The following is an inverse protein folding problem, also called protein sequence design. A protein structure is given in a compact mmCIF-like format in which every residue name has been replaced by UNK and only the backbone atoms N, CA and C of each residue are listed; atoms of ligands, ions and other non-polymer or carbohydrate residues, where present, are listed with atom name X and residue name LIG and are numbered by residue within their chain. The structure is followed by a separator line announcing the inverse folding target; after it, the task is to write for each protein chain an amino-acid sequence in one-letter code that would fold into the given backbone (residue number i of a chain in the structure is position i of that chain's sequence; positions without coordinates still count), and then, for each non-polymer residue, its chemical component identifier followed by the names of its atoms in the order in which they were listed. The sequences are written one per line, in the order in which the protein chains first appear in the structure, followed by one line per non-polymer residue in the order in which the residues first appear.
data_IF_862882298411
#
_entry.id   IF_862882298411
#
_cell.length_a   1.000
_cell.length_b   1.000
_cell.length_c   1.000
_cell.angle_alpha   90.00
_cell.angle_beta   90.00
_cell.angle_gamma   90.00
#
_symmetry.space_group_name_H-M   'P 1'
#
loop_
_entity.id
_entity.type
_entity.pdbx_description
1 polymer ?
#
# COMPACT_ATOMS: atom_id res chain seq x y z
N UNK A 1 -36.67 -74.84 15.03
CA UNK A 1 -34.94 -74.13 14.81
C UNK A 1 -35.21 -72.71 15.53
N UNK A 2 -34.33 -72.56 16.91
CA UNK A 2 -33.95 -71.67 17.39
C UNK A 2 -33.11 -70.64 16.86
N UNK A 3 -32.78 -69.39 16.59
CA UNK A 3 -32.43 -68.68 17.90
C UNK A 3 -32.56 -67.07 17.88
N UNK A 4 -32.91 -66.49 18.85
CA UNK A 4 -32.78 -65.12 19.40
C UNK A 4 -31.65 -64.73 18.97
N UNK A 5 -30.80 -62.98 19.05
CA UNK A 5 -29.93 -62.70 18.86
C UNK A 5 -29.94 -61.05 19.12
N UNK A 6 -29.84 -60.51 20.46
CA UNK A 6 -30.07 -59.40 20.93
C UNK A 6 -29.10 -58.13 20.56
N UNK A 7 -29.40 -57.61 20.20
CA UNK A 7 -28.23 -55.82 20.28
C UNK A 7 -27.01 -56.01 21.01
N UNK A 8 -25.69 -55.08 21.11
CA UNK A 8 -25.63 -53.90 21.67
C UNK A 8 -25.57 -52.63 21.15
N UNK A 9 -25.74 -51.82 21.47
CA UNK A 9 -25.56 -50.62 21.25
C UNK A 9 -24.49 -50.29 22.54
N UNK A 10 -23.48 -49.12 21.44
CA UNK A 10 -23.04 -48.10 22.23
C UNK A 10 -21.82 -47.29 21.31
N UNK A 11 -21.39 -45.93 22.06
CA UNK A 11 -21.57 -45.18 20.51
C UNK A 11 -20.00 -44.64 20.69
N UNK A 12 -19.54 -44.21 19.20
CA UNK A 12 -18.89 -43.51 18.95
C UNK A 12 -18.32 -42.37 18.39
N UNK A 13 -18.78 -40.94 19.09
CA UNK A 13 -18.54 -39.59 18.55
C UNK A 13 -17.27 -39.38 18.03
N UNK A 14 -16.89 -39.52 16.74
CA UNK A 14 -15.76 -39.04 16.40
C UNK A 14 -16.00 -37.53 15.59
N UNK A 15 -16.82 -36.61 17.05
CA UNK A 15 -16.52 -35.44 16.31
C UNK A 15 -15.32 -34.77 16.10
N UNK A 16 -14.98 -34.88 14.52
CA UNK A 16 -13.84 -34.00 14.36
C UNK A 16 -14.33 -32.46 14.59
N UNK A 17 -14.05 -31.90 15.27
CA UNK A 17 -14.15 -30.75 15.81
C UNK A 17 -13.11 -29.82 14.67
N UNK A 18 -13.61 -29.51 13.46
CA UNK A 18 -13.26 -28.35 12.66
C UNK A 18 -13.58 -27.42 13.46
N UNK A 19 -12.18 -26.63 14.31
CA UNK A 19 -11.78 -25.38 14.87
C UNK A 19 -11.94 -25.09 13.79
N UNK A 20 -13.12 -24.01 13.55
CA UNK A 20 -13.35 -23.12 12.48
C UNK A 20 -12.77 -21.81 13.05
N UNK A 21 -11.20 -21.68 13.03
CA UNK A 21 -10.41 -20.47 13.58
C UNK A 21 -11.42 -19.48 12.75
N UNK A 22 -12.27 -18.99 13.40
CA UNK A 22 -13.21 -17.67 13.76
C UNK A 22 -11.86 -16.18 13.22
N UNK A 23 -11.46 -16.48 12.40
CA UNK A 23 -10.55 -15.11 12.06
C UNK A 23 -11.81 -14.03 12.41
N UNK A 24 -11.56 -13.29 13.71
CA UNK A 24 -12.56 -11.98 13.77
C UNK A 24 -12.06 -10.97 12.96
N UNK A 25 -12.65 -10.90 11.61
CA UNK A 25 -12.55 -10.00 10.42
C UNK A 25 -12.42 -8.57 11.14
N UNK A 26 -11.19 -8.23 11.57
CA UNK A 26 -11.37 -6.86 12.08
C UNK A 26 -12.10 -5.72 11.35
N UNK A 27 -13.30 -5.34 11.62
CA UNK A 27 -13.82 -4.08 10.83
C UNK A 27 -13.12 -3.02 10.66
N UNK A 28 -12.65 -3.01 9.53
CA UNK A 28 -12.09 -1.43 9.53
C UNK A 28 -12.64 -0.01 9.51
N UNK A 29 -12.46 0.94 9.79
CA UNK A 29 -13.20 2.33 10.03
C UNK A 29 -13.38 2.34 8.41
N UNK A 30 -14.44 2.89 7.72
CA UNK A 30 -14.50 3.64 6.63
C UNK A 30 -13.60 4.35 6.52
N UNK A 31 -13.45 4.83 5.13
CA UNK A 31 -12.37 5.85 5.00
C UNK A 31 -13.25 7.71 4.98
N UNK A 32 -13.35 8.54 5.02
CA UNK A 32 -13.92 9.99 4.51
C UNK A 32 -14.63 9.99 3.09
N UNK A 33 -15.84 10.16 3.21
CA UNK A 33 -16.76 10.22 2.33
C UNK A 33 -15.91 10.91 1.12
N UNK A 34 -16.35 10.53 -0.36
CA UNK A 34 -16.13 10.58 -1.73
C UNK A 34 -14.07 9.70 -1.39
N UNK A 35 -13.74 9.26 -0.42
CA UNK A 35 -12.65 8.63 -0.40
C UNK A 35 -12.65 7.46 -0.38
N UNK A 36 -11.75 6.34 -1.56
CA UNK A 36 -11.74 4.84 -1.64
C UNK A 36 -10.24 4.55 -1.39
N UNK A 37 -10.62 3.74 -0.32
CA UNK A 37 -9.19 3.54 0.60
C UNK A 37 -9.13 1.92 -0.60
N UNK A 38 -7.69 1.41 -0.67
CA UNK A 38 -7.47 0.19 -1.39
C UNK A 38 -5.81 -0.28 -1.50
N UNK A 39 -5.76 -1.22 -1.61
CA UNK A 39 -4.33 -1.75 -0.65
C UNK A 39 -3.73 -2.14 -2.60
N UNK A 40 -2.73 -1.90 -2.43
CA UNK A 40 -2.19 -1.45 -4.32
C UNK A 40 -0.86 -2.73 -4.18
N UNK A 41 -0.26 -2.29 -4.93
CA UNK A 41 1.36 -2.86 -5.55
C UNK A 41 1.94 -2.25 -6.51
N UNK A 42 2.83 -2.33 -6.87
CA UNK A 42 3.87 -1.66 -7.40
C UNK A 42 3.52 -1.67 -8.41
N UNK A 43 2.92 -2.51 -9.02
CA UNK A 43 2.45 -2.48 -10.49
C UNK A 43 1.28 -1.24 -10.59
N UNK A 44 0.50 -1.48 -9.59
CA UNK A 44 -0.44 -0.52 -9.88
C UNK A 44 -0.62 0.96 -9.63
N UNK A 45 0.41 1.35 -9.50
CA UNK A 45 1.26 2.71 -9.37
C UNK A 45 1.35 3.35 -10.91
N UNK A 46 1.13 4.62 -11.06
CA UNK A 46 0.61 5.13 -12.28
C UNK A 46 1.88 5.81 -12.22
N UNK A 47 3.07 5.73 -11.76
CA UNK A 47 4.40 6.27 -12.00
C UNK A 47 4.98 6.71 -13.35
N UNK A 48 4.32 6.24 -14.55
CA UNK A 48 4.71 6.83 -15.97
C UNK A 48 3.45 7.66 -16.61
N UNK A 49 1.87 7.75 -15.36
CA UNK A 49 1.14 8.62 -16.26
C UNK A 49 0.89 9.51 -15.19
N UNK A 50 2.18 10.42 -15.16
CA UNK A 50 1.85 11.54 -14.19
C UNK A 50 1.01 12.95 -14.85
N UNK A 51 0.37 13.24 -13.54
CA UNK A 51 -0.86 14.02 -14.57
C UNK A 51 -0.19 15.76 -14.33
N UNK A 52 0.90 15.65 -13.30
CA UNK A 52 1.72 17.02 -13.23
C UNK A 52 2.58 16.85 -14.11
N UNK A 53 2.71 18.15 -14.83
CA UNK A 53 3.37 18.07 -16.54
C UNK A 53 3.93 19.24 -16.10
N UNK A 54 5.27 19.69 -16.07
CA UNK A 54 6.04 20.62 -15.93
C UNK A 54 5.55 21.42 -17.60
N UNK A 55 5.37 22.49 -17.23
CA UNK A 55 5.03 23.50 -18.73
C UNK A 55 6.32 23.49 -19.39
N UNK A 56 6.38 23.49 -20.68
CA UNK A 56 7.15 23.13 -21.96
C UNK A 56 7.94 24.23 -22.27
N UNK A 57 8.71 25.41 -21.36
CA UNK A 57 8.74 26.59 -21.68
C UNK A 57 10.21 26.87 -20.40
N UNK A 58 11.31 27.40 -21.48
CA UNK A 58 12.89 27.32 -21.14
C UNK A 58 12.49 28.65 -20.21
N UNK A 59 12.74 28.78 -18.93
CA UNK A 59 12.86 29.79 -17.58
C UNK A 59 14.20 30.10 -17.59
N UNK A 60 14.95 29.52 -17.59
CA UNK A 60 16.26 29.40 -17.19
C UNK A 60 17.24 29.59 -18.68
N UNK A 61 18.06 30.57 -18.75
CA UNK A 61 18.51 31.23 -19.75
C UNK A 61 20.10 31.38 -20.13
N UNK A 62 20.87 31.72 -18.24
CA UNK A 62 22.36 31.30 -18.07
C UNK A 62 22.66 30.60 -17.18
N UNK A 63 23.86 29.58 -16.74
CA UNK A 63 24.17 29.55 -15.52
C UNK A 63 25.37 29.78 -15.47
N UNK A 64 25.31 30.14 -14.39
CA UNK A 64 26.95 30.69 -13.54
C UNK A 64 27.76 30.18 -13.77
N UNK A 65 29.22 31.00 -13.62
CA UNK A 65 30.35 29.83 -13.91
C UNK A 65 30.53 29.36 -12.30
N UNK A 66 30.79 28.23 -12.45
CA UNK A 66 31.42 27.83 -11.55
C UNK A 66 30.12 27.18 -11.15
N UNK A 67 28.90 26.93 -11.01
CA UNK A 67 27.84 25.89 -10.46
C UNK A 67 27.93 24.75 -10.57
N UNK A 68 28.43 23.75 -9.51
CA UNK A 68 28.40 22.75 -9.62
C UNK A 68 27.18 22.13 -8.64
N UNK A 69 26.29 22.77 -8.13
CA UNK A 69 24.96 22.25 -7.35
C UNK A 69 23.33 23.19 -7.97
N UNK A 70 22.55 22.11 -8.31
CA UNK A 70 21.48 22.19 -8.89
C UNK A 70 20.39 21.95 -7.95
N UNK A 71 19.78 22.65 -6.58
CA UNK A 71 19.02 22.13 -5.92
C UNK A 71 17.43 22.27 -6.77
N UNK A 72 16.89 21.32 -6.09
CA UNK A 72 14.99 21.58 -6.26
C UNK A 72 14.92 22.70 -5.80
N UNK A 73 13.74 23.46 -6.42
CA UNK A 73 13.37 24.23 -5.83
C UNK A 73 12.40 24.21 -4.76
N UNK A 74 12.92 25.03 -3.37
CA UNK A 74 11.53 25.15 -2.47
C UNK A 74 11.01 26.19 -1.95
N UNK A 75 10.49 26.75 -3.23
CA UNK A 75 10.25 28.12 -3.24
C UNK A 75 8.30 27.86 -2.82
N UNK A 76 7.90 26.67 -2.82
CA UNK A 76 6.30 26.12 -2.46
C UNK A 76 6.24 25.29 -0.84
N UNK A 77 7.34 25.23 -0.72
CA UNK A 77 7.57 24.69 0.55
C UNK A 77 5.87 23.35 1.84
N UNK A 78 6.37 22.60 1.16
CA UNK A 78 5.28 20.89 1.68
C UNK A 78 5.75 20.19 3.39
N UNK A 79 6.19 21.41 3.97
CA UNK A 79 5.69 20.61 5.60
C UNK A 79 6.70 20.19 5.34
N UNK A 80 6.62 19.10 6.08
CA UNK A 80 8.10 17.90 6.56
C UNK A 80 8.40 16.67 5.20
N UNK A 81 7.70 17.17 4.35
CA UNK A 81 8.01 16.47 2.71
C UNK A 81 9.07 17.16 2.30
N UNK A 82 9.99 16.44 2.00
CA UNK A 82 11.32 16.32 0.97
C UNK A 82 11.31 16.15 -0.35
N UNK A 83 11.17 16.77 -1.29
CA UNK A 83 11.15 16.75 -3.18
C UNK A 83 12.42 15.87 -3.01
N UNK A 84 12.37 14.60 -3.64
CA UNK A 84 13.47 13.68 -4.09
C UNK A 84 13.14 13.39 -5.62
N UNK A 85 14.72 12.99 -5.90
CA UNK A 85 14.44 12.50 -7.58
C UNK A 85 15.07 11.37 -7.74
N UNK A 86 13.61 10.49 -8.30
CA UNK A 86 13.86 9.61 -8.57
C UNK A 86 15.31 8.95 -9.26
N UNK A 87 16.08 8.16 -9.93
CA UNK A 87 17.33 7.83 -10.64
C UNK A 87 16.77 7.72 -12.22
N UNK A 88 15.23 7.72 -12.87
CA UNK A 88 14.68 7.53 -13.51
C UNK A 88 13.90 8.96 -13.90
N UNK A 89 14.40 9.95 -13.07
CA UNK A 89 14.06 11.56 -13.15
C UNK A 89 12.48 11.59 -12.48
N UNK A 90 11.73 10.99 -12.02
CA UNK A 90 10.57 11.32 -11.66
C UNK A 90 10.58 11.99 -10.05
N UNK A 91 9.95 13.09 -9.48
CA UNK A 91 10.15 13.89 -8.76
C UNK A 91 8.94 12.61 -7.96
N UNK A 92 9.24 12.38 -6.76
CA UNK A 92 8.49 12.22 -5.89
C UNK A 92 8.85 13.00 -3.95
N UNK A 93 8.01 12.34 -3.24
CA UNK A 93 8.34 13.17 -1.78
C UNK A 93 8.27 12.58 -0.78
N UNK A 94 9.14 12.45 0.14
CA UNK A 94 9.46 11.63 1.25
C UNK A 94 9.71 12.66 2.78
N UNK A 95 8.57 12.15 3.77
CA UNK A 95 8.91 12.42 4.86
C UNK A 95 9.72 11.07 5.96
N UNK A 96 10.96 11.85 6.32
CA UNK A 96 11.42 11.09 7.14
C UNK A 96 11.62 10.21 8.27
N UNK A 97 10.72 11.44 8.81
CA UNK A 97 10.60 11.27 10.27
C UNK A 97 9.11 9.78 10.69
N UNK A 98 8.10 9.84 9.05
CA UNK A 98 7.27 8.91 9.54
C UNK A 98 7.60 8.27 8.71
N UNK A 99 8.91 7.92 7.67
CA UNK A 99 9.19 6.69 6.72
C UNK A 99 8.32 6.87 5.58
N UNK A 100 7.45 7.19 5.21
CA UNK A 100 6.69 7.84 4.48
C UNK A 100 6.91 8.14 2.67
N UNK A 101 6.91 7.88 1.46
CA UNK A 101 6.90 8.59 0.31
C UNK A 101 5.29 8.41 -0.30
N UNK A 102 5.59 9.53 -1.12
CA UNK A 102 4.82 9.53 -2.18
C UNK A 102 4.98 9.95 -3.48
N UNK A 103 4.17 9.67 -4.76
CA UNK A 103 4.48 10.04 -6.15
C UNK A 103 2.83 11.46 -5.95
N UNK A 104 2.25 11.39 -5.37
CA UNK A 104 1.55 12.71 -4.79
C UNK A 104 1.82 14.15 -5.16
N UNK A 105 1.50 15.11 -6.06
CA UNK A 105 2.20 16.53 -6.00
C UNK A 105 1.96 17.09 -4.76
N UNK A 106 2.61 16.70 -3.59
CA UNK A 106 2.37 17.66 -2.69
C UNK A 106 2.61 19.19 -2.27
N UNK A 107 3.16 19.86 -3.45
CA UNK A 107 3.32 21.62 -3.53
C UNK A 107 1.92 21.68 -3.61
N UNK A 108 0.89 21.05 -4.30
CA UNK A 108 -0.71 21.28 -4.11
C UNK A 108 -0.96 21.09 -2.85
N UNK A 109 -1.51 22.63 -2.01
CA UNK A 109 -1.58 22.13 -0.45
C UNK A 109 -2.78 21.22 0.00
N UNK A 110 -3.77 21.18 -1.70
CA UNK A 110 -5.08 20.40 -1.35
C UNK A 110 -4.29 18.95 -1.63
N UNK A 111 -3.71 18.46 -2.57
CA UNK A 111 -3.18 16.94 -2.20
C UNK A 111 -1.91 16.78 -0.74
N UNK A 112 -1.35 17.73 -0.23
CA UNK A 112 -0.72 17.67 1.00
C UNK A 112 -1.93 17.44 1.77
N UNK A 113 -3.11 17.75 2.41
CA UNK A 113 -3.97 17.78 2.91
C UNK A 113 -4.79 16.60 3.30
N UNK A 114 -5.03 15.92 1.85
CA UNK A 114 -5.32 14.65 1.60
C UNK A 114 -3.99 13.55 1.78
N UNK A 115 -2.65 13.71 1.75
CA UNK A 115 -1.91 13.32 2.50
C UNK A 115 -2.02 12.72 3.89
N UNK A 116 -1.96 14.06 4.50
CA UNK A 116 -2.15 13.77 5.53
C UNK A 116 -3.77 13.54 6.50
N UNK A 117 -4.52 13.14 5.78
CA UNK A 117 -5.76 12.83 6.26
C UNK A 117 -5.63 11.55 6.07
N UNK A 118 -5.09 11.23 4.87
CA UNK A 118 -4.76 9.54 4.87
C UNK A 118 -4.03 8.56 5.63
N UNK A 119 -2.72 9.81 6.04
CA UNK A 119 -2.15 9.49 7.15
C UNK A 119 -2.31 8.62 8.19
N UNK A 120 -3.51 9.58 9.00
CA UNK A 120 -4.01 9.74 10.12
C UNK A 120 -5.07 8.65 10.16
N UNK A 121 -5.81 8.09 9.02
CA UNK A 121 -6.55 6.91 8.85
C UNK A 121 -6.41 5.56 8.84
N UNK A 122 -4.73 5.86 7.98
CA UNK A 122 -3.59 4.50 8.08
C UNK A 122 -3.67 4.05 9.83
N UNK A 123 -3.34 5.22 10.54
CA UNK A 123 -2.26 5.29 11.83
C UNK A 123 -4.10 4.67 13.01
N UNK A 124 -5.35 5.12 12.55
CA UNK A 124 -6.36 4.54 12.99
C UNK A 124 -6.29 3.06 12.50
N UNK A 125 -6.51 2.56 11.69
CA UNK A 125 -6.77 1.44 11.44
C UNK A 125 -5.46 0.21 12.21
N UNK A 126 -4.00 1.27 12.48
CA UNK A 126 -2.97 0.80 13.03
C UNK A 126 -3.09 0.39 14.73
N UNK A 127 -3.81 0.74 14.91
CA UNK A 127 -4.52 1.01 16.13
C UNK A 127 -5.44 0.07 16.87
N UNK A 128 -6.19 -0.67 15.82
CA UNK A 128 -7.16 -1.91 15.64
C UNK A 128 -5.83 -3.20 16.22
N UNK A 129 -4.32 -3.10 15.88
CA UNK A 129 -3.83 -4.22 15.51
C UNK A 129 -3.19 -4.57 17.14
N UNK A 130 -3.00 -5.72 17.31
CA UNK A 130 -2.00 -5.74 18.46
C UNK A 130 -0.46 -5.63 17.92
N UNK A 131 -0.42 -6.20 16.96
CA UNK A 131 0.95 -6.20 16.04
C UNK A 131 1.69 -4.76 15.97
N UNK A 132 2.85 -4.77 16.38
CA UNK A 132 3.61 -3.09 15.95
C UNK A 132 3.91 -3.60 13.91
N UNK A 133 4.31 -2.53 13.37
CA UNK A 133 4.90 -2.09 11.96
C UNK A 133 6.35 -3.07 12.58
N UNK A 134 7.20 -3.59 11.57
CA UNK A 134 8.25 -4.25 11.34
C UNK A 134 9.45 -2.59 11.97
N UNK A 135 10.25 -2.91 12.39
CA UNK A 135 11.70 -1.69 12.49
C UNK A 135 11.63 -1.51 11.73
N UNK A 136 11.90 -1.69 10.39
CA UNK A 136 12.71 -1.09 8.96
C UNK A 136 11.91 -0.92 7.99
N UNK A 137 10.62 -0.61 7.91
CA UNK A 137 9.49 0.01 7.37
C UNK A 137 9.38 0.70 6.48
N UNK A 138 9.17 1.25 5.15
CA UNK A 138 8.35 2.20 4.58
C UNK A 138 7.03 1.97 4.24
N UNK A 139 6.12 3.19 4.66
CA UNK A 139 4.90 3.46 3.76
C UNK A 139 4.58 4.27 2.07
N UNK A 140 3.96 3.67 1.57
CA UNK A 140 3.99 4.28 0.22
C UNK A 140 2.41 4.65 0.10
N UNK A 141 2.09 6.06 -0.36
CA UNK A 141 0.77 6.52 -0.55
C UNK A 141 0.50 6.70 -1.89
N UNK A 142 -0.05 6.96 -2.61
CA UNK A 142 -0.95 6.69 -4.15
C UNK A 142 -2.45 7.40 -3.72
N UNK A 143 -2.25 8.82 -4.16
CA UNK A 143 -4.08 9.75 -3.99
C UNK A 143 -4.08 10.71 -5.45
N UNK A 144 -5.15 9.75 -6.23
CA UNK A 144 -5.38 9.79 -7.92
C UNK A 144 -7.10 9.99 -7.71
N UNK A 145 -7.06 10.86 -8.21
CA UNK A 145 -8.76 10.80 -9.05
C UNK A 145 -9.44 9.36 -9.03
N UNK A 146 -10.30 8.98 -8.35
CA UNK A 146 -11.40 7.60 -8.55
C UNK A 146 -11.64 7.89 -9.94
N UNK A 147 -11.32 7.32 -11.13
CA UNK A 147 -12.55 7.60 -12.35
C UNK A 147 -12.66 8.91 -12.92
N UNK A 148 -13.02 9.06 -13.72
CA UNK A 148 -13.40 10.60 -14.23
C UNK A 148 -14.17 11.37 -13.69
N UNK A 149 -14.98 11.06 -12.16
CA UNK A 149 -15.53 11.57 -11.42
C UNK A 149 -14.65 12.74 -10.88
N UNK A 150 -14.60 13.93 -10.91
CA UNK A 150 -14.20 15.02 -10.27
C UNK A 150 -13.94 15.14 -8.80
N UNK A 151 -14.91 14.57 -8.28
CA UNK A 151 -14.83 14.15 -6.73
C UNK A 151 -14.91 13.30 -5.82
N UNK A 152 -14.05 12.33 -6.79
CA UNK A 152 -13.79 10.87 -5.35
C UNK A 152 -12.48 10.77 -5.81
N UNK A 153 -11.60 10.53 -4.71
CA UNK A 153 -10.11 9.89 -4.49
C UNK A 153 -10.02 8.84 -4.45
N UNK A 154 -8.91 7.87 -4.46
CA UNK A 154 -8.33 6.69 -4.59
C UNK A 154 -7.27 7.04 -3.67
N UNK A 155 -6.99 6.27 -2.06
CA UNK A 155 -6.67 6.49 -1.53
C UNK A 155 -5.73 5.20 -1.28
N UNK A 156 -4.76 4.89 -1.96
CA UNK A 156 -4.03 3.75 -2.81
C UNK A 156 -2.70 3.46 -1.35
N UNK A 157 -2.32 2.66 -1.28
CA UNK A 157 -1.42 2.43 -0.16
C UNK A 157 -1.00 0.78 0.03
N UNK A 158 0.57 0.85 0.12
CA UNK A 158 1.33 -0.60 0.77
C UNK A 158 2.33 -0.01 1.91
N UNK A 159 2.61 -1.22 2.54
CA UNK A 159 3.92 -0.53 3.13
C UNK A 159 5.15 -2.49 2.85
N UNK A 160 6.55 -1.73 3.08
CA UNK A 160 7.37 -2.33 2.96
C UNK A 160 8.61 -2.69 3.89
N UNK A 161 8.27 -3.94 4.09
CA UNK A 161 9.26 -4.48 5.07
C UNK A 161 10.50 -4.92 4.58
N UNK A 162 11.56 -3.67 4.57
CA UNK A 162 13.34 -3.69 3.80
C UNK A 162 13.67 -5.12 4.78
N UNK A 163 14.03 -5.71 6.09
CA UNK A 163 14.14 -6.53 6.10
C UNK A 163 14.00 -7.99 5.71
N UNK A 164 12.79 -8.24 5.45
CA UNK A 164 12.10 -9.22 4.49
C UNK A 164 12.04 -9.11 3.05
N UNK A 165 12.32 -7.94 2.69
CA UNK A 165 12.14 -7.64 1.31
C UNK A 165 10.89 -7.85 0.66
N UNK A 166 9.24 -7.27 1.43
CA UNK A 166 8.30 -8.22 1.48
C UNK A 166 7.27 -6.46 1.39
N UNK A 167 6.41 -6.71 0.56
CA UNK A 167 5.27 -5.63 0.80
C UNK A 167 4.27 -6.22 1.57
N UNK A 168 3.39 -5.49 2.44
CA UNK A 168 2.67 -5.88 3.17
C UNK A 168 1.40 -4.83 3.42
N UNK A 169 0.55 -4.87 3.73
CA UNK A 169 -1.19 -4.49 4.02
C UNK A 169 -1.95 -4.25 5.27
N UNK A 170 -2.58 -3.50 4.99
CA UNK A 170 -3.64 -3.35 6.66
C UNK A 170 -4.68 -4.14 6.44
N UNK A 171 -4.86 -4.78 5.39
CA UNK A 171 -6.19 -5.27 4.72
C UNK A 171 -6.24 -6.75 3.88
N UNK A 172 -6.78 -7.33 3.81
CA UNK A 172 -6.90 -7.98 3.10
C UNK A 172 -6.26 -7.84 1.54
N UNK A 173 -5.14 -8.37 0.66
CA UNK A 173 -5.02 -8.28 -0.13
C UNK A 173 -5.46 -9.12 -1.37
N UNK A 174 -6.02 -9.48 -2.73
CA UNK A 174 -6.26 -10.05 -3.55
C UNK A 174 -4.91 -10.79 -4.22
N UNK A 175 -4.36 -12.01 -3.75
CA UNK A 175 -3.12 -12.09 -4.49
C UNK A 175 -3.11 -12.28 -6.16
N UNK A 176 -4.56 -12.62 -6.83
CA UNK A 176 -4.87 -12.84 -7.72
C UNK A 176 -3.79 -11.32 -8.74
N UNK A 177 -3.73 -10.36 -7.90
CA UNK A 177 -3.59 -9.23 -9.02
C UNK A 177 -2.04 -9.00 -8.99
N UNK A 178 -1.44 -9.98 -7.90
CA UNK A 178 0.25 -9.95 -7.92
C UNK A 178 0.25 -11.15 -8.49
N UNK A 179 -0.17 -12.08 -8.88
CA UNK A 179 0.36 -13.76 -9.66
C UNK A 179 -0.13 -13.55 -11.45
N UNK A 180 -1.29 -12.49 -11.73
CA UNK A 180 -2.06 -12.36 -12.65
C UNK A 180 -1.27 -13.31 -14.19
N UNK A 181 0.38 -12.72 -14.08
CA UNK A 181 1.08 -13.78 -15.14
C UNK A 181 2.07 -14.84 -14.91
N UNK A 182 1.36 -15.35 -13.65
CA UNK A 182 2.02 -16.86 -13.43
C UNK A 182 1.03 -17.86 -13.40
N UNK A 183 0.98 -18.89 -13.65
CA UNK A 183 0.69 -20.54 -13.75
C UNK A 183 1.28 -21.69 -12.63
N UNK A 184 0.49 -22.06 -11.93
CA UNK A 184 0.73 -22.96 -11.30
C UNK A 184 1.16 -22.54 -9.97
N UNK A 185 0.34 -21.91 -8.92
CA UNK A 185 0.60 -20.90 -7.67
C UNK A 185 0.19 -21.48 -6.84
N UNK A 186 0.42 -22.70 -6.11
CA UNK A 186 0.00 -23.29 -5.57
C UNK A 186 0.62 -23.78 -3.59
N UNK A 187 1.21 -22.67 -3.81
CA UNK A 187 1.68 -21.99 -2.56
C UNK A 187 2.30 -20.69 -1.89
N UNK A 188 1.54 -20.55 -0.73
CA UNK A 188 1.98 -19.35 0.30
C UNK A 188 3.73 -18.79 -0.46
N UNK A 189 4.81 -19.76 -0.62
CA UNK A 189 6.07 -19.34 -0.63
C UNK A 189 6.03 -18.68 -1.98
N UNK A 190 5.18 -19.50 -3.10
CA UNK A 190 5.24 -18.62 -4.62
C UNK A 190 5.06 -17.67 -4.60
N UNK A 191 3.94 -16.80 -3.92
CA UNK A 191 3.36 -15.49 -3.35
C UNK A 191 4.64 -14.90 -3.29
N UNK A 192 5.18 -15.59 -1.78
CA UNK A 192 6.19 -14.51 -1.07
C UNK A 192 7.30 -14.47 -2.22
N UNK A 193 7.75 -15.01 -3.54
CA UNK A 193 8.90 -14.89 -4.21
C UNK A 193 8.12 -13.56 -5.27
N UNK A 194 6.44 -13.84 -5.56
CA UNK A 194 5.90 -12.82 -6.54
C UNK A 194 6.38 -11.75 -5.99
N UNK A 195 5.90 -11.46 -4.49
CA UNK A 195 5.96 -10.24 -3.42
C UNK A 195 7.55 -9.71 -3.32
N UNK A 196 8.22 -10.71 -3.23
CA UNK A 196 9.91 -10.06 -2.83
C UNK A 196 10.61 -9.57 -4.29
N UNK A 197 9.80 -10.00 -5.69
CA UNK A 197 10.16 -9.56 -7.05
C UNK A 197 10.11 -8.22 -7.30
N UNK A 198 8.92 -7.42 -6.36
CA UNK A 198 8.52 -5.99 -6.58
C UNK A 198 9.14 -5.55 -5.81
N UNK A 199 10.20 -5.91 -4.67
CA UNK A 199 11.01 -4.84 -3.92
C UNK A 199 12.00 -4.10 -4.71
N UNK A 200 12.55 -5.00 -6.11
CA UNK A 200 13.61 -4.70 -6.55
C UNK A 200 13.52 -3.54 -8.11
#
# INVERSE_FOLDING_TARGET
MASEGSSPTDPGGSSTMTKATTWLQILLPDPPEGRWRMPLHTNNLRRYERKYKIPKQNTISVIPPMTTHFPHSTESGCGNWVPVTHPEGGLYFYDSERHIFTDAYVYDPLIADEAEQFIAHLDEILKLYSKSLPPNYELVLEIEPWDDGEFQLMWGYYYIDHDTRSQFWLEEFESADLIWELDGVSTFSHIGHAIESQYW
#
